data_IF_985833548314
#
_entry.id   IF_985833548314
#
_cell.length_a   1.000
_cell.length_b   1.000
_cell.length_c   1.000
_cell.angle_alpha   90.00
_cell.angle_beta   90.00
_cell.angle_gamma   90.00
#
_symmetry.space_group_name_H-M   'P 1'
#
loop_
_entity.id
_entity.type
_entity.pdbx_description
1 polymer ?
#
# COMPACT_ATOMS: atom_id res chain seq x y z
N UNK A 1 3.40 -33.03 -31.81
CA UNK A 1 3.12 -32.27 -30.62
C UNK A 1 2.31 -31.25 -30.83
N UNK A 2 1.27 -31.71 -29.77
CA UNK A 2 -0.27 -30.35 -30.51
C UNK A 2 -0.10 -29.52 -28.82
N UNK A 3 0.34 -27.93 -29.15
CA UNK A 3 0.10 -27.55 -28.14
C UNK A 3 -0.91 -27.06 -27.27
N UNK A 4 -0.49 -27.31 -25.80
CA UNK A 4 -1.62 -27.19 -24.70
C UNK A 4 -2.23 -25.44 -24.87
N UNK A 5 -3.45 -25.39 -25.19
CA UNK A 5 -3.43 -24.20 -24.80
C UNK A 5 -4.29 -24.40 -23.32
N UNK A 6 -4.15 -23.29 -22.74
CA UNK A 6 -4.66 -23.23 -21.19
C UNK A 6 -6.03 -23.41 -21.12
N UNK A 7 -6.76 -23.90 -20.64
CA UNK A 7 -8.17 -23.79 -20.46
C UNK A 7 -8.11 -22.37 -19.63
N UNK A 8 -9.51 -21.68 -20.99
CA UNK A 8 -10.11 -20.39 -19.64
C UNK A 8 -11.02 -20.87 -18.47
N UNK A 9 -10.79 -19.93 -17.45
CA UNK A 9 -10.79 -20.08 -16.13
C UNK A 9 -12.79 -20.34 -16.28
N UNK A 10 -13.38 -21.42 -15.89
CA UNK A 10 -14.63 -21.56 -15.16
C UNK A 10 -15.37 -19.60 -15.24
N UNK A 11 -16.29 -19.54 -16.13
CA UNK A 11 -16.69 -18.81 -15.91
C UNK A 11 -17.73 -18.73 -14.72
N UNK A 12 -18.21 -17.95 -13.84
CA UNK A 12 -18.83 -18.24 -12.47
C UNK A 12 -20.80 -18.01 -13.16
N UNK A 13 -20.93 -19.13 -13.27
CA UNK A 13 -22.58 -19.73 -13.60
C UNK A 13 -23.33 -19.34 -12.30
N UNK A 14 -23.65 -18.31 -11.94
CA UNK A 14 -24.56 -17.54 -10.88
C UNK A 14 -26.26 -18.06 -11.74
N UNK A 15 -27.02 -18.55 -11.19
CA UNK A 15 -28.35 -18.49 -11.74
C UNK A 15 -29.24 -17.17 -11.88
N UNK A 16 -29.60 -17.00 -13.52
CA UNK A 16 -30.70 -15.78 -13.94
C UNK A 16 -29.04 -14.77 -13.43
N UNK A 17 -27.84 -14.09 -13.95
CA UNK A 17 -27.22 -13.15 -14.02
C UNK A 17 -27.55 -12.45 -15.17
N UNK A 18 -28.26 -12.00 -15.18
CA UNK A 18 -28.54 -10.60 -16.34
C UNK A 18 -27.59 -10.15 -17.10
N UNK A 19 -27.10 -9.74 -17.79
CA UNK A 19 -26.00 -9.85 -18.87
C UNK A 19 -25.06 -8.61 -18.41
N UNK A 20 -23.24 -9.01 -18.51
CA UNK A 20 -22.18 -8.42 -18.17
C UNK A 20 -22.72 -6.68 -17.93
N UNK A 21 -22.98 -6.58 -16.31
CA UNK A 21 -23.52 -5.14 -15.77
C UNK A 21 -22.11 -4.46 -16.42
N UNK A 22 -22.32 -3.22 -17.09
CA UNK A 22 -21.05 -1.87 -16.95
C UNK A 22 -20.84 -1.07 -15.99
N UNK A 23 -21.92 -1.69 -14.58
CA UNK A 23 -21.63 -1.42 -13.34
C UNK A 23 -21.62 -2.19 -11.92
N UNK A 24 -21.22 -3.25 -12.16
CA UNK A 24 -20.87 -4.43 -11.32
C UNK A 24 -21.24 -3.96 -10.05
N UNK A 25 -20.62 -3.11 -9.64
CA UNK A 25 -20.59 -2.00 -8.38
C UNK A 25 -22.36 -1.99 -7.97
N UNK A 26 -22.69 -1.17 -8.59
CA UNK A 26 -24.16 -0.59 -8.58
C UNK A 26 -25.01 -1.69 -8.84
N UNK A 27 -24.73 -2.82 -9.64
CA UNK A 27 -26.06 -3.52 -9.93
C UNK A 27 -25.99 -5.81 -9.49
N UNK A 28 -24.37 -5.33 -8.59
CA UNK A 28 -24.23 -6.84 -8.08
C UNK A 28 -24.17 -6.73 -7.02
N UNK A 29 -23.00 -5.61 -6.53
CA UNK A 29 -22.53 -5.71 -4.89
C UNK A 29 -23.26 -4.79 -3.97
N UNK A 30 -24.11 -3.60 -4.75
CA UNK A 30 -25.15 -3.17 -4.09
C UNK A 30 -25.76 -3.70 -3.57
N UNK A 31 -26.75 -4.11 -4.22
CA UNK A 31 -28.11 -5.48 -3.38
C UNK A 31 -27.38 -6.58 -2.80
N UNK A 32 -26.18 -7.19 -3.01
CA UNK A 32 -25.81 -7.54 -2.26
C UNK A 32 -25.52 -7.34 -0.74
N UNK A 33 -25.03 -5.72 -0.44
CA UNK A 33 -24.73 -5.36 0.81
C UNK A 33 -26.21 -5.03 1.39
N UNK A 34 -26.80 -4.58 0.46
CA UNK A 34 -28.43 -4.37 1.28
C UNK A 34 -29.08 -5.57 1.60
N UNK A 35 -28.62 -6.68 1.22
CA UNK A 35 -29.29 -8.01 1.86
C UNK A 35 -28.75 -8.57 2.80
N UNK A 36 -27.69 -8.50 3.17
CA UNK A 36 -26.49 -8.42 4.08
C UNK A 36 -26.98 -7.92 5.47
N UNK A 37 -27.54 -6.14 5.00
CA UNK A 37 -27.49 -5.40 5.92
C UNK A 37 -29.36 -5.79 6.78
N UNK A 38 -29.69 -6.38 5.68
CA UNK A 38 -31.22 -7.16 5.94
C UNK A 38 -31.20 -8.39 6.96
N UNK A 39 -30.18 -8.49 7.28
CA UNK A 39 -30.06 -9.85 8.15
C UNK A 39 -30.26 -11.04 6.91
N UNK A 40 -29.88 -11.07 5.99
CA UNK A 40 -29.73 -12.11 5.12
C UNK A 40 -28.84 -13.27 5.30
N UNK A 41 -28.92 -14.12 5.37
CA UNK A 41 -27.35 -14.85 5.56
C UNK A 41 -26.28 -14.77 4.49
N UNK A 42 -25.27 -14.88 4.43
CA UNK A 42 -23.86 -14.87 3.89
C UNK A 42 -24.20 -15.76 2.61
N UNK A 43 -24.50 -17.07 2.72
CA UNK A 43 -24.53 -18.22 1.59
C UNK A 43 -26.27 -17.94 1.05
N UNK A 44 -27.10 -16.81 1.12
CA UNK A 44 -27.79 -16.62 0.50
C UNK A 44 -27.83 -16.09 -1.06
N UNK A 45 -26.01 -15.18 -1.02
CA UNK A 45 -25.41 -14.70 -1.83
C UNK A 45 -25.06 -15.54 -3.01
N UNK A 46 -24.90 -16.48 -2.74
CA UNK A 46 -24.31 -17.41 -3.77
C UNK A 46 -23.12 -18.22 -3.02
N UNK A 47 -22.82 -19.49 -4.05
CA UNK A 47 -21.82 -20.45 -3.58
C UNK A 47 -20.61 -20.03 -2.70
N UNK A 48 -19.94 -21.12 -1.86
CA UNK A 48 -18.75 -20.44 -1.16
C UNK A 48 -17.77 -20.72 -2.32
N UNK A 49 -16.86 -19.32 -2.32
CA UNK A 49 -15.95 -19.29 -3.26
C UNK A 49 -14.45 -20.14 -2.48
N UNK A 50 -13.58 -20.75 -2.31
CA UNK A 50 -12.30 -20.81 -1.86
C UNK A 50 -11.42 -20.02 -2.43
N UNK A 51 -11.61 -19.61 -3.67
CA UNK A 51 -10.51 -19.70 -4.62
C UNK A 51 -10.29 -17.62 -4.86
N UNK A 52 -9.41 -16.71 -4.20
CA UNK A 52 -9.26 -15.57 -4.35
C UNK A 52 -8.00 -14.85 -5.24
N UNK A 53 -8.29 -14.25 -6.02
CA UNK A 53 -7.47 -13.55 -7.08
C UNK A 53 -6.70 -12.59 -6.05
N UNK A 54 -5.70 -12.86 -5.66
CA UNK A 54 -4.49 -12.31 -4.28
C UNK A 54 -3.40 -11.47 -5.59
N UNK A 55 -3.84 -10.27 -5.44
CA UNK A 55 -2.86 -9.45 -5.66
C UNK A 55 -1.68 -9.26 -5.40
N UNK A 56 -0.49 -9.74 -5.34
CA UNK A 56 0.78 -9.26 -4.39
C UNK A 56 1.65 -8.08 -4.45
N UNK A 57 1.67 -7.29 -3.45
CA UNK A 57 2.38 -6.20 -3.38
C UNK A 57 3.71 -6.52 -3.37
N UNK A 58 4.50 -5.28 -3.55
CA UNK A 58 6.76 -5.30 -3.24
C UNK A 58 6.29 -5.65 -1.76
N UNK A 59 7.75 -6.45 -1.77
CA UNK A 59 7.70 -7.19 -0.16
C UNK A 59 8.62 -6.05 -0.08
N UNK A 60 8.65 -5.64 1.61
CA UNK A 60 10.01 -5.12 2.09
C UNK A 60 11.38 -6.07 2.39
N UNK A 61 12.75 -5.42 1.55
CA UNK A 61 13.33 -6.12 1.75
C UNK A 61 13.82 -5.84 3.22
N UNK A 62 14.57 -6.60 4.02
CA UNK A 62 15.73 -6.33 5.18
C UNK A 62 16.92 -7.18 4.76
N UNK A 63 17.53 -6.48 5.51
CA UNK A 63 19.16 -6.42 5.38
C UNK A 63 19.91 -6.27 6.82
N UNK A 64 20.90 -6.24 7.33
CA UNK A 64 21.49 -6.26 8.89
C UNK A 64 20.96 -4.38 9.36
N UNK A 65 21.75 -3.64 8.32
CA UNK A 65 22.05 -2.30 8.18
C UNK A 65 21.16 -1.41 7.08
N UNK A 66 20.41 -1.88 6.24
CA UNK A 66 19.23 -1.12 5.17
C UNK A 66 17.91 -1.93 5.30
N UNK A 67 17.07 -1.41 5.32
CA UNK A 67 15.54 -1.53 4.27
C UNK A 67 15.17 -0.90 3.07
N UNK A 68 15.06 -1.73 2.37
CA UNK A 68 14.42 -1.68 1.04
C UNK A 68 13.13 -1.50 1.00
N UNK A 69 11.93 -0.34 1.14
CA UNK A 69 10.99 -0.39 0.59
C UNK A 69 10.46 0.54 -0.44
N UNK A 70 8.91 0.38 -0.82
CA UNK A 70 8.52 1.16 -1.82
C UNK A 70 7.33 2.14 -1.26
N UNK A 71 6.97 3.15 -1.97
CA UNK A 71 5.80 3.95 -1.97
C UNK A 71 4.89 3.24 -2.29
N UNK A 72 4.09 2.60 -1.54
CA UNK A 72 2.79 2.49 -1.36
C UNK A 72 1.58 3.07 -1.88
N UNK A 73 1.42 3.94 -1.34
CA UNK A 73 0.25 5.11 -1.78
C UNK A 73 0.40 6.46 -1.43
N UNK A 74 0.23 7.48 -2.40
CA UNK A 74 0.56 8.62 -2.20
C UNK A 74 -1.26 9.31 -2.02
N UNK A 75 -1.13 10.52 -0.80
CA UNK A 75 -2.41 10.32 -0.29
C UNK A 75 -3.10 11.87 -0.83
N UNK A 76 -3.83 12.32 -0.64
CA UNK A 76 -4.48 13.76 -1.43
C UNK A 76 -3.72 14.91 -0.82
N UNK A 77 -2.69 15.10 -0.41
CA UNK A 77 -1.75 16.27 0.28
C UNK A 77 -0.76 15.90 -0.38
N UNK A 78 -0.45 14.94 -0.94
CA UNK A 78 0.73 14.51 -1.91
C UNK A 78 2.01 13.97 -0.81
N UNK A 79 1.30 13.29 0.14
CA UNK A 79 2.48 12.41 1.30
C UNK A 79 2.67 11.16 0.63
N UNK A 80 3.62 10.51 1.06
CA UNK A 80 4.46 9.25 0.18
C UNK A 80 4.35 8.35 1.32
N UNK A 81 3.02 7.42 1.29
CA UNK A 81 3.16 6.79 2.07
C UNK A 81 3.93 5.47 1.99
N UNK A 82 4.99 5.03 2.54
CA UNK A 82 5.70 3.73 2.28
C UNK A 82 5.29 2.00 2.69
N UNK A 83 5.65 1.53 2.34
CA UNK A 83 5.66 0.01 2.64
C UNK A 83 6.54 -0.61 3.75
N UNK A 84 7.03 0.70 4.42
CA UNK A 84 8.13 0.20 5.16
C UNK A 84 7.35 0.60 6.75
N UNK A 85 7.44 -0.62 7.45
CA UNK A 85 6.65 -0.22 9.11
C UNK A 85 7.80 0.37 10.10
N UNK A 86 7.20 0.80 11.14
CA UNK A 86 7.89 1.35 12.19
C UNK A 86 8.26 0.11 13.36
N UNK A 87 7.90 -0.82 13.11
CA UNK A 87 7.93 -1.65 13.81
C UNK A 87 9.60 -2.91 12.83
N UNK A 88 9.70 -2.80 11.48
CA UNK A 88 10.32 -3.15 10.72
C UNK A 88 11.89 -1.98 11.07
N UNK A 89 11.85 -1.15 11.07
CA UNK A 89 12.86 0.14 11.53
C UNK A 89 13.08 -0.03 12.60
N UNK A 90 12.16 -0.70 14.06
CA UNK A 90 12.83 -1.18 15.35
C UNK A 90 13.67 -1.99 15.58
N UNK A 91 13.33 -2.84 14.56
CA UNK A 91 13.78 -4.50 14.92
C UNK A 91 15.19 -4.55 14.40
N UNK A 92 15.37 -4.21 13.12
CA UNK A 92 16.50 -3.62 12.17
C UNK A 92 17.58 -2.71 12.76
N UNK A 93 16.73 -1.70 13.18
CA UNK A 93 17.65 -0.56 14.04
C UNK A 93 18.29 -0.96 15.17
N UNK A 94 17.54 -1.75 15.73
CA UNK A 94 18.25 -1.79 17.31
C UNK A 94 18.17 -0.98 17.77
N UNK A 95 18.26 0.45 18.01
CA UNK A 95 18.17 1.90 17.91
C UNK A 95 19.30 2.51 18.05
N UNK A 96 20.25 2.42 16.35
CA UNK A 96 20.78 3.01 16.38
C UNK A 96 19.91 3.98 14.54
N UNK A 97 20.67 5.44 14.90
CA UNK A 97 20.02 6.26 14.02
C UNK A 97 19.87 5.99 12.78
N UNK A 98 18.66 6.28 12.35
CA UNK A 98 18.10 5.65 11.12
C UNK A 98 18.41 7.05 9.70
N UNK A 99 18.82 6.64 8.58
CA UNK A 99 18.72 7.78 7.46
C UNK A 99 17.56 6.94 6.45
N UNK A 100 17.00 8.13 6.12
CA UNK A 100 16.03 7.45 4.68
C UNK A 100 16.46 8.44 3.65
N UNK A 101 16.68 7.25 2.73
CA UNK A 101 16.83 7.45 0.95
C UNK A 101 16.05 7.64 0.27
N UNK A 102 16.16 7.96 -0.85
CA UNK A 102 15.04 8.12 -1.97
C UNK A 102 15.66 9.17 -2.68
N UNK A 103 15.61 8.87 -4.40
CA UNK A 103 16.01 9.41 -5.47
C UNK A 103 17.59 10.13 -5.02
N UNK A 104 17.80 11.19 -5.00
CA UNK A 104 19.20 11.72 -4.92
C UNK A 104 18.81 12.66 -3.52
N UNK A 105 17.86 12.46 -2.52
CA UNK A 105 17.71 13.41 -1.15
C UNK A 105 17.99 11.95 0.09
N UNK A 106 18.76 12.97 1.00
CA UNK A 106 18.57 11.93 2.58
C UNK A 106 18.27 13.01 3.53
N UNK A 107 17.17 11.73 4.02
CA UNK A 107 17.12 12.89 5.50
C UNK A 107 17.23 11.72 6.86
N UNK A 108 17.85 12.64 7.71
CA UNK A 108 18.45 12.20 8.56
C UNK A 108 17.90 12.01 9.90
N UNK A 109 16.95 12.76 10.02
CA UNK A 109 16.39 13.07 11.00
C UNK A 109 14.81 12.06 10.76
N UNK A 110 13.90 11.40 11.52
CA UNK A 110 12.31 11.40 11.78
C UNK A 110 11.87 11.92 12.75
N UNK A 111 10.94 12.51 12.56
CA UNK A 111 10.31 13.55 12.92
C UNK A 111 9.00 13.03 14.11
N UNK A 112 8.49 13.63 14.69
CA UNK A 112 7.40 13.05 15.50
C UNK A 112 5.54 13.46 14.26
N UNK A 113 5.90 14.53 13.77
CA UNK A 113 4.76 15.00 13.16
C UNK A 113 5.11 15.80 12.00
N UNK A 114 4.48 16.26 10.52
CA UNK A 114 5.02 16.81 9.52
C UNK A 114 5.07 18.33 9.96
N UNK A 115 4.92 18.77 11.16
CA UNK A 115 4.94 20.35 11.50
C UNK A 115 6.42 20.44 12.17
N UNK A 116 6.90 19.57 12.24
CA UNK A 116 8.01 19.43 13.41
C UNK A 116 9.33 20.28 12.59
N UNK A 117 9.26 20.32 10.88
CA UNK A 117 9.79 20.77 10.04
C UNK A 117 9.52 22.11 9.77
N UNK A 118 10.41 22.94 9.36
CA UNK A 118 9.70 24.43 8.79
C UNK A 118 9.03 24.25 7.14
N UNK A 119 8.23 24.96 7.07
CA UNK A 119 7.29 24.97 5.99
C UNK A 119 8.81 24.80 4.78
N UNK A 120 8.21 24.30 3.73
CA UNK A 120 9.06 23.38 2.58
C UNK A 120 9.80 22.96 2.62
N UNK A 121 10.48 22.41 3.76
CA UNK A 121 11.31 21.31 4.11
C UNK A 121 10.52 19.73 4.16
N UNK A 122 11.75 18.74 4.10
CA UNK A 122 11.01 17.48 4.11
C UNK A 122 10.84 16.84 5.24
N UNK A 123 10.22 16.13 5.54
CA UNK A 123 10.02 15.27 6.76
C UNK A 123 9.54 14.21 6.48
N UNK A 124 10.00 13.16 7.17
CA UNK A 124 9.81 11.90 7.58
C UNK A 124 9.11 11.57 9.05
N UNK A 125 8.03 10.76 8.73
CA UNK A 125 7.40 10.54 10.09
C UNK A 125 6.89 9.37 10.08
N UNK A 126 6.15 8.77 10.92
CA UNK A 126 5.54 7.53 10.98
C UNK A 126 3.81 8.35 10.95
N UNK A 127 3.46 7.77 10.21
CA UNK A 127 2.19 7.83 10.19
C UNK A 127 1.28 7.03 11.62
N UNK A 128 0.11 7.30 11.92
CA UNK A 128 -0.63 6.62 12.77
C UNK A 128 -1.22 4.92 12.28
N UNK A 129 -0.90 4.47 10.87
CA UNK A 129 -0.59 2.84 10.84
C UNK A 129 0.09 2.47 11.08
N UNK A 130 1.56 3.34 11.68
CA UNK A 130 2.87 2.75 11.55
C UNK A 130 3.57 2.94 10.43
N UNK A 131 3.37 3.51 9.18
CA UNK A 131 4.40 3.05 7.77
C UNK A 131 5.02 4.64 7.95
N UNK A 132 6.11 4.17 7.33
CA UNK A 132 6.74 5.17 7.53
C UNK A 132 6.52 6.26 5.72
N UNK A 133 6.46 7.85 6.50
CA UNK A 133 5.71 8.70 5.17
C UNK A 133 7.09 9.71 4.92
N UNK A 134 7.06 10.06 3.98
CA UNK A 134 7.78 11.04 3.09
C UNK A 134 6.98 12.42 2.73
N UNK A 135 6.90 13.59 3.59
CA UNK A 135 6.35 14.64 3.18
C UNK A 135 7.06 15.60 3.20
N UNK A 136 6.39 16.81 2.62
CA UNK A 136 6.81 17.97 2.95
C UNK A 136 5.96 19.03 3.43
N UNK A 137 6.51 19.50 4.54
CA UNK A 137 5.55 20.62 5.25
C UNK A 137 4.96 21.63 4.42
N UNK A 138 3.42 21.87 4.72
CA UNK A 138 3.00 22.65 3.65
C UNK A 138 3.25 22.74 1.86
N UNK A 139 3.34 21.38 1.17
CA UNK A 139 3.77 21.13 0.38
C UNK A 139 3.92 19.63 -0.24
N UNK A 140 3.83 19.58 -1.65
CA UNK A 140 3.46 18.64 -2.45
C UNK A 140 4.63 17.25 -2.02
N UNK A 141 4.60 16.42 -1.55
CA UNK A 141 6.34 15.59 -1.82
C UNK A 141 6.19 14.33 -3.45
N UNK A 142 5.12 14.55 -3.49
CA UNK A 142 5.02 13.41 -4.35
C UNK A 142 5.58 14.45 -5.57
N UNK A 143 4.84 15.47 -5.99
CA UNK A 143 5.62 16.74 -7.37
C UNK A 143 6.61 17.22 -7.21
N UNK A 144 6.79 17.57 -5.53
CA UNK A 144 8.35 18.34 -5.37
C UNK A 144 9.64 17.73 -5.61
N UNK A 145 9.24 16.14 -5.36
CA UNK A 145 10.41 15.23 -4.97
C UNK A 145 10.05 14.30 -6.17
N UNK A 146 9.50 14.36 -7.29
CA UNK A 146 8.72 13.67 -8.41
C UNK A 146 9.14 11.70 -7.88
N UNK A 147 8.35 11.82 -7.08
CA UNK A 147 8.05 9.95 -6.36
C UNK A 147 6.84 10.16 -6.29
N UNK A 148 6.51 8.37 -6.74
CA UNK A 148 4.97 8.44 -6.89
C UNK A 148 4.93 6.81 -6.74
N UNK A 149 3.70 6.23 -6.65
CA UNK A 149 3.91 4.67 -6.13
C UNK A 149 4.73 4.05 -7.47
N UNK A 150 5.34 2.97 -6.11
CA UNK A 150 6.48 2.00 -6.61
C UNK A 150 7.90 2.82 -6.31
N UNK A 151 8.26 3.81 -6.10
CA UNK A 151 9.16 4.73 -6.07
C UNK A 151 9.72 3.79 -5.10
N UNK A 152 10.99 3.57 -5.06
CA UNK A 152 11.80 3.19 -4.09
C UNK A 152 12.40 4.13 -2.70
N UNK A 153 12.50 3.15 -1.77
CA UNK A 153 12.52 4.15 -0.27
C UNK A 153 13.73 3.72 0.40
N UNK A 154 14.25 3.79 1.25
CA UNK A 154 15.61 2.76 1.63
C UNK A 154 15.61 3.99 2.72
N UNK A 155 15.48 2.73 4.06
CA UNK A 155 15.96 2.88 5.64
C UNK A 155 17.33 2.60 5.75
N UNK A 156 18.35 3.11 6.04
CA UNK A 156 19.45 3.09 6.62
C UNK A 156 20.23 3.24 8.05
N UNK A 157 20.94 2.13 8.55
CA UNK A 157 21.16 2.11 9.86
C UNK A 157 23.05 2.66 9.75
N UNK A 158 23.09 3.25 10.48
CA UNK A 158 24.98 3.63 11.02
C UNK A 158 25.45 1.91 11.22
N UNK A 159 26.56 1.98 10.46
CA UNK A 159 27.48 0.59 11.18
C UNK A 159 27.59 0.89 12.67
N UNK A 160 27.91 -0.88 13.39
CA UNK A 160 28.24 -0.97 14.68
C UNK A 160 29.98 -0.54 15.31
#
# INVERSE_FOLDING_TARGET
>A
AVPLVPAAPPVLAAGNLQPVSLNPTRDVLAPAAVRLALGQPLSSLGPAVTDLYLLTNRQLRLQDNRITGHVAHVDHYGNLITNISREAVEVVGRGRPATVHFGREVVRELRPHFAAAPPGEIVCTFNPQGCLCVAINQGHASELLGLYFDSQVDVRFAEA
#
